data_IF_781257001513
#
_entry.id   IF_781257001513
#
_cell.length_a   1.000
_cell.length_b   1.000
_cell.length_c   1.000
_cell.angle_alpha   90.00
_cell.angle_beta   90.00
_cell.angle_gamma   90.00
#
_symmetry.space_group_name_H-M   'P 1'
#
loop_
_entity.id
_entity.type
_entity.pdbx_description
1 polymer ?
#
# COMPACT_ATOMS: atom_id res chain seq x y z
N UNK A 1 78.74 -69.56 23.20
CA UNK A 1 77.62 -69.91 23.37
C UNK A 1 76.19 -69.07 23.98
N UNK A 2 75.17 -68.85 22.35
CA UNK A 2 73.79 -68.48 22.95
C UNK A 2 73.14 -68.98 24.15
N UNK A 3 72.55 -67.91 25.38
CA UNK A 3 71.41 -67.64 25.53
C UNK A 3 71.16 -66.15 25.88
N UNK A 4 70.36 -65.31 25.21
CA UNK A 4 69.07 -64.20 26.16
C UNK A 4 68.47 -64.99 26.60
N UNK A 5 68.45 -64.57 28.25
CA UNK A 5 67.06 -64.19 28.72
C UNK A 5 66.85 -62.75 28.99
N UNK A 6 65.92 -62.24 27.84
CA UNK A 6 65.23 -60.84 27.82
C UNK A 6 64.34 -60.70 29.10
N UNK A 7 64.37 -60.39 30.08
CA UNK A 7 63.57 -59.91 31.00
C UNK A 7 62.53 -58.63 31.37
N UNK A 8 61.10 -58.61 30.88
CA UNK A 8 60.25 -58.01 30.47
C UNK A 8 60.27 -57.49 31.92
N UNK A 9 60.32 -55.52 31.71
CA UNK A 9 59.90 -55.10 33.11
C UNK A 9 58.73 -54.21 32.22
N UNK A 10 57.20 -54.41 33.28
CA UNK A 10 56.04 -53.76 32.54
C UNK A 10 56.37 -52.57 33.26
N UNK A 11 56.51 -51.12 32.72
CA UNK A 11 56.11 -50.04 33.53
C UNK A 11 55.01 -49.30 33.46
N UNK A 12 53.99 -49.58 34.49
CA UNK A 12 52.65 -49.31 34.33
C UNK A 12 53.37 -47.64 34.80
N UNK A 13 52.60 -47.26 33.37
CA UNK A 13 52.64 -45.20 33.42
C UNK A 13 50.89 -45.17 33.79
N UNK A 14 51.31 -44.91 35.19
CA UNK A 14 49.81 -44.35 35.60
C UNK A 14 49.50 -42.35 35.54
N UNK A 15 48.58 -42.98 34.04
CA UNK A 15 47.80 -41.29 33.46
C UNK A 15 46.95 -41.20 34.53
N UNK A 16 47.12 -39.82 35.31
CA UNK A 16 46.11 -39.23 35.99
C UNK A 16 45.63 -38.07 35.07
N UNK A 17 44.28 -38.67 34.51
CA UNK A 17 43.67 -38.00 33.74
C UNK A 17 42.41 -36.92 34.53
N UNK A 18 43.46 -35.64 34.83
CA UNK A 18 42.53 -34.68 34.93
C UNK A 18 41.40 -34.05 33.80
N UNK A 19 40.08 -34.81 34.44
CA UNK A 19 38.81 -34.39 33.42
C UNK A 19 38.43 -33.14 33.99
N UNK A 20 38.90 -32.17 33.06
CA UNK A 20 38.67 -30.71 33.47
C UNK A 20 36.90 -31.08 33.83
N UNK A 21 35.86 -30.70 34.48
CA UNK A 21 34.52 -30.95 34.04
C UNK A 21 33.86 -29.46 33.31
N UNK A 22 33.70 -29.67 32.31
CA UNK A 22 32.84 -28.79 31.79
C UNK A 22 31.78 -27.71 32.23
N UNK A 23 31.26 -27.17 32.94
CA UNK A 23 30.32 -26.21 33.43
C UNK A 23 29.20 -26.88 32.83
N UNK A 24 28.35 -27.41 32.95
CA UNK A 24 26.79 -27.81 31.97
C UNK A 24 26.19 -26.49 31.65
N UNK A 25 25.83 -26.47 30.56
CA UNK A 25 25.02 -25.65 29.39
C UNK A 25 23.88 -24.82 30.11
N UNK A 26 23.34 -24.12 30.82
CA UNK A 26 21.94 -24.03 31.51
C UNK A 26 21.24 -24.32 30.32
N UNK A 27 20.24 -25.02 31.24
CA UNK A 27 19.04 -25.81 30.22
C UNK A 27 18.61 -24.85 29.19
N UNK A 28 18.09 -24.60 27.66
CA UNK A 28 17.67 -23.76 26.89
C UNK A 28 15.92 -23.43 27.12
N UNK A 29 16.16 -21.75 27.26
CA UNK A 29 14.49 -21.29 27.38
C UNK A 29 13.52 -22.26 27.00
N UNK A 30 12.57 -22.43 27.79
CA UNK A 30 11.57 -23.50 27.02
C UNK A 30 11.02 -22.51 25.54
N UNK A 31 10.54 -23.04 24.39
CA UNK A 31 10.42 -22.86 23.13
C UNK A 31 8.75 -21.68 24.08
N UNK A 32 8.89 -20.63 23.42
CA UNK A 32 8.02 -19.93 23.79
C UNK A 32 6.87 -20.03 22.72
N UNK A 33 6.04 -20.88 23.07
CA UNK A 33 4.55 -21.03 22.57
C UNK A 33 3.84 -19.83 22.13
N UNK A 34 3.74 -18.92 20.97
CA UNK A 34 3.22 -17.70 20.71
C UNK A 34 1.19 -18.14 20.52
N UNK A 35 0.50 -17.28 20.35
CA UNK A 35 -1.27 -17.51 19.86
C UNK A 35 -1.47 -17.41 18.80
N UNK A 36 -1.94 -18.43 18.49
CA UNK A 36 -1.77 -19.02 16.85
C UNK A 36 -3.58 -18.27 16.73
N UNK A 37 -3.10 -17.28 16.39
CA UNK A 37 -4.60 -15.96 15.99
C UNK A 37 -4.66 -15.82 14.37
N UNK A 38 -6.00 -16.09 13.90
CA UNK A 38 -6.34 -15.95 12.46
C UNK A 38 -7.24 -14.60 12.31
N UNK A 39 -7.63 -14.35 11.26
CA UNK A 39 -7.88 -13.49 10.82
C UNK A 39 -9.88 -13.42 11.08
N UNK A 40 -10.43 -12.93 11.89
CA UNK A 40 -11.89 -13.17 11.76
C UNK A 40 -12.14 -13.08 10.44
N UNK A 41 -13.34 -14.44 10.27
CA UNK A 41 -14.25 -14.76 8.65
C UNK A 41 -15.41 -13.95 8.66
N UNK A 42 -15.83 -12.89 7.86
CA UNK A 42 -17.31 -13.29 7.28
C UNK A 42 -17.70 -13.99 7.09
N UNK A 43 -19.33 -13.58 7.72
CA UNK A 43 -20.04 -15.48 7.87
C UNK A 43 -20.90 -15.28 6.30
N UNK A 44 -20.22 -15.84 5.53
CA UNK A 44 -20.09 -16.64 4.17
C UNK A 44 -19.29 -17.84 3.23
N UNK A 45 -20.25 -18.29 2.92
CA UNK A 45 -19.90 -19.59 2.72
C UNK A 45 -18.31 -19.60 1.49
N UNK A 46 -18.14 -18.81 1.09
CA UNK A 46 -17.17 -18.35 0.21
C UNK A 46 -15.54 -18.37 1.00
N UNK A 47 -15.45 -17.72 2.37
CA UNK A 47 -14.05 -18.06 3.15
C UNK A 47 -14.43 -18.93 4.14
N UNK A 48 -15.59 -20.54 3.99
CA UNK A 48 -15.24 -21.36 4.82
C UNK A 48 -13.56 -21.86 4.86
N UNK A 49 -13.43 -22.25 3.50
CA UNK A 49 -12.14 -22.68 3.67
C UNK A 49 -10.70 -21.82 4.09
N UNK A 50 -11.16 -21.18 3.98
CA UNK A 50 -9.82 -19.73 4.33
C UNK A 50 -9.47 -19.84 6.00
N UNK A 51 -8.42 -20.13 6.42
CA UNK A 51 -7.84 -19.51 7.61
C UNK A 51 -7.01 -18.82 8.09
N UNK A 52 -6.82 -17.46 7.49
CA UNK A 52 -5.86 -16.57 7.21
C UNK A 52 -5.40 -15.98 8.75
N UNK A 53 -3.67 -16.49 8.49
CA UNK A 53 -3.35 -15.74 10.01
C UNK A 53 -3.27 -13.95 10.09
N UNK A 54 -3.50 -14.04 11.26
CA UNK A 54 -4.37 -12.82 11.71
C UNK A 54 -2.71 -11.99 11.24
N UNK A 55 -3.20 -10.58 10.65
CA UNK A 55 -2.02 -9.72 9.63
C UNK A 55 -1.55 -8.57 11.48
N UNK A 56 -0.29 -8.44 11.28
CA UNK A 56 -0.22 -7.38 12.14
C UNK A 56 -0.61 -5.75 11.83
N UNK A 57 -0.73 -5.06 12.92
CA UNK A 57 -1.97 -3.95 12.77
C UNK A 57 -1.05 -3.03 11.91
N UNK A 58 -1.06 -2.02 10.69
CA UNK A 58 -0.11 -0.60 10.43
C UNK A 58 -0.06 -0.10 12.29
N UNK A 59 1.85 0.16 12.09
CA UNK A 59 1.93 0.92 13.13
C UNK A 59 2.03 2.67 12.89
N UNK A 60 2.73 3.03 13.81
CA UNK A 60 3.14 4.59 13.78
C UNK A 60 3.88 5.05 12.27
N UNK A 61 3.47 6.17 12.09
CA UNK A 61 4.38 6.74 10.36
C UNK A 61 5.64 6.29 10.12
N UNK A 62 5.88 5.04 9.28
CA UNK A 62 7.15 4.68 9.13
C UNK A 62 7.68 5.83 8.17
N UNK A 63 7.23 6.76 7.50
CA UNK A 63 7.93 7.80 6.10
C UNK A 63 8.34 8.98 7.46
N UNK A 64 9.51 9.47 6.35
CA UNK A 64 10.31 10.97 6.93
C UNK A 64 9.99 11.81 6.01
N UNK A 65 10.54 12.93 6.16
CA UNK A 65 10.93 14.10 5.30
C UNK A 65 11.67 14.01 4.12
N UNK A 66 11.28 14.00 3.20
CA UNK A 66 12.18 13.98 2.12
C UNK A 66 12.67 12.29 1.76
N UNK A 67 11.77 10.96 2.03
CA UNK A 67 12.23 10.03 1.79
C UNK A 67 11.87 9.90 0.30
N UNK A 68 12.56 8.43 -0.44
CA UNK A 68 12.58 8.37 -1.46
C UNK A 68 11.98 6.64 -2.03
N UNK A 69 10.38 6.75 -2.20
CA UNK A 69 9.89 5.94 -2.49
C UNK A 69 9.87 4.76 -3.14
N UNK A 70 10.31 4.10 -2.99
CA UNK A 70 10.35 2.23 -4.08
C UNK A 70 8.89 1.86 -4.00
N UNK A 71 8.38 2.16 -5.31
CA UNK A 71 7.12 1.38 -5.32
C UNK A 71 7.15 -0.01 -6.04
N UNK A 72 7.66 -1.23 -5.92
CA UNK A 72 8.18 -2.76 -6.65
C UNK A 72 7.22 -3.72 -6.61
N UNK A 73 6.70 -4.18 -7.96
CA UNK A 73 6.21 -5.32 -8.19
C UNK A 73 6.10 -5.88 -9.55
N UNK A 74 5.39 -6.63 -9.83
CA UNK A 74 4.73 -7.41 -11.33
C UNK A 74 4.09 -6.73 -12.35
N UNK A 75 3.64 -7.34 -12.84
CA UNK A 75 2.17 -6.74 -14.11
C UNK A 75 1.72 -5.99 -13.65
N UNK A 76 1.16 -5.82 -12.41
CA UNK A 76 0.38 -4.70 -11.78
C UNK A 76 0.44 -3.78 -11.44
N UNK A 77 1.56 -3.95 -10.86
CA UNK A 77 2.46 -2.47 -10.88
C UNK A 77 2.82 -1.40 -11.88
N UNK A 78 3.15 -2.52 -13.19
CA UNK A 78 3.89 -2.53 -14.48
C UNK A 78 1.91 -1.06 -14.60
N UNK A 79 0.91 -1.65 -14.48
CA UNK A 79 -0.54 -0.85 -14.60
C UNK A 79 -0.37 0.66 -14.53
N UNK A 80 0.30 0.72 -13.80
CA UNK A 80 0.58 2.19 -12.70
C UNK A 80 -0.53 3.04 -12.14
N UNK A 81 -1.30 1.91 -11.43
CA UNK A 81 -2.65 2.34 -11.49
C UNK A 81 -2.28 2.80 -9.67
N UNK A 82 -2.36 1.40 -9.14
CA UNK A 82 -2.22 2.03 -7.81
C UNK A 82 -1.04 2.97 -7.37
N UNK A 83 0.12 2.56 -7.90
CA UNK A 83 1.60 3.58 -7.55
C UNK A 83 1.14 4.85 -8.05
N UNK A 84 0.34 5.43 -8.93
CA UNK A 84 0.07 6.84 -9.02
C UNK A 84 -1.20 6.99 -7.60
N UNK A 85 -1.88 6.41 -7.64
CA UNK A 85 -2.90 6.64 -6.11
C UNK A 85 -1.75 7.33 -5.48
N UNK A 86 -0.69 6.07 -4.98
CA UNK A 86 0.53 6.31 -3.85
C UNK A 86 0.36 7.68 -3.80
N UNK A 87 1.48 7.82 -4.98
CA UNK A 87 2.44 9.50 -5.29
C UNK A 87 1.60 10.56 -5.24
N UNK A 88 0.38 10.35 -5.68
CA UNK A 88 -0.86 11.42 -5.88
C UNK A 88 -1.03 11.46 -4.48
N UNK A 89 -1.41 10.70 -3.65
CA UNK A 89 -1.36 10.75 -2.19
C UNK A 89 -0.46 11.53 -1.22
N UNK A 90 0.34 10.76 -1.38
CA UNK A 90 1.39 11.36 -0.78
C UNK A 90 2.17 12.96 -1.30
N UNK A 91 1.89 13.29 -2.09
CA UNK A 91 1.90 14.82 -3.05
C UNK A 91 0.90 15.88 -2.39
N UNK A 92 -0.43 15.31 -2.05
CA UNK A 92 -1.66 16.15 -2.36
C UNK A 92 -1.86 16.20 -0.48
N UNK A 93 -2.14 15.05 -0.10
CA UNK A 93 -2.36 14.97 1.39
C UNK A 93 -1.50 15.11 1.97
N UNK A 94 -0.19 15.39 1.95
CA UNK A 94 0.91 15.14 3.22
C UNK A 94 1.91 15.89 2.21
N UNK A 95 1.83 17.07 2.04
CA UNK A 95 2.78 17.48 1.23
C UNK A 95 4.13 18.09 1.56
N UNK A 96 3.70 18.45 3.64
CA UNK A 96 4.56 18.39 4.37
C UNK A 96 6.07 17.41 4.55
N UNK A 97 5.69 15.90 4.15
CA UNK A 97 6.56 15.14 3.99
C UNK A 97 7.65 14.90 3.00
N UNK A 98 7.20 15.64 1.89
CA UNK A 98 7.96 16.08 0.60
C UNK A 98 8.55 14.21 0.12
N UNK A 99 7.74 12.99 0.33
CA UNK A 99 7.58 12.02 -0.68
C UNK A 99 8.22 12.26 -2.03
N UNK A 100 9.29 11.57 -2.21
CA UNK A 100 9.25 11.59 -4.17
C UNK A 100 8.88 9.69 -4.27
N UNK A 101 8.48 9.19 -5.35
CA UNK A 101 8.32 8.21 -5.41
C UNK A 101 8.79 7.74 -7.06
N UNK A 102 9.02 6.13 -7.04
CA UNK A 102 9.50 5.91 -7.87
C UNK A 102 9.06 4.08 -8.51
N UNK A 103 8.17 3.92 -9.34
CA UNK A 103 7.79 2.60 -9.77
C UNK A 103 8.55 1.82 -10.44
N UNK A 104 8.48 0.58 -10.11
CA UNK A 104 9.33 -0.76 -10.43
C UNK A 104 8.75 -1.73 -10.84
N UNK A 105 7.75 -1.81 -11.75
CA UNK A 105 6.08 -2.42 -12.25
C UNK A 105 7.48 -3.05 -13.26
N UNK A 106 7.24 -4.74 -13.57
CA UNK A 106 7.57 -5.62 -14.19
C UNK A 106 6.57 -6.78 -14.86
N UNK A 107 5.59 -6.39 -16.09
CA UNK A 107 4.86 -7.66 -16.19
C UNK A 107 6.06 -9.28 -16.67
N UNK A 108 5.13 -10.09 -15.37
CA UNK A 108 5.37 -11.81 -15.32
C UNK A 108 7.01 -11.68 -14.55
N UNK A 109 7.06 -11.09 -13.91
CA UNK A 109 7.71 -10.80 -12.90
C UNK A 109 7.46 -11.56 -11.87
N UNK A 110 8.46 -12.10 -11.34
CA UNK A 110 8.22 -12.82 -9.74
C UNK A 110 9.53 -12.41 -8.76
N UNK A 111 9.65 -12.21 -7.37
CA UNK A 111 10.30 -12.32 -6.87
C UNK A 111 11.73 -13.13 -7.15
N UNK A 112 12.25 -13.85 -7.87
CA UNK A 112 13.53 -13.87 -8.33
C UNK A 112 14.04 -13.02 -9.30
N UNK A 113 13.10 -12.34 -10.36
CA UNK A 113 13.03 -11.73 -11.24
C UNK A 113 13.84 -10.56 -10.78
N UNK A 114 12.75 -9.89 -9.63
CA UNK A 114 13.00 -8.62 -9.01
C UNK A 114 14.00 -8.60 -8.28
N UNK A 115 14.62 -9.56 -7.39
CA UNK A 115 15.95 -9.52 -7.08
C UNK A 115 16.94 -9.72 -8.14
N UNK A 116 17.57 -10.28 -8.62
CA UNK A 116 18.08 -9.83 -10.57
C UNK A 116 18.23 -8.68 -10.48
N UNK A 117 17.77 -7.74 -10.85
CA UNK A 117 17.55 -6.35 -11.24
C UNK A 117 17.63 -5.34 -10.10
N UNK A 118 17.32 -5.58 -9.30
CA UNK A 118 16.80 -4.84 -7.97
C UNK A 118 18.37 -3.68 -7.60
N UNK A 119 19.77 -4.33 -7.88
CA UNK A 119 20.90 -3.51 -7.45
C UNK A 119 20.70 -2.41 -8.49
N UNK A 120 20.39 -2.73 -10.14
CA UNK A 120 20.93 -1.72 -11.43
C UNK A 120 19.50 -1.02 -11.10
N UNK A 121 18.10 -1.43 -11.42
CA UNK A 121 17.22 -0.49 -11.82
C UNK A 121 16.96 0.15 -10.53
N UNK A 122 16.74 -0.80 -8.97
CA UNK A 122 16.52 0.00 -8.20
C UNK A 122 17.23 0.75 -6.96
N UNK A 123 18.06 0.32 -6.59
CA UNK A 123 19.20 0.48 -5.67
C UNK A 123 20.11 1.63 -6.00
N UNK A 124 20.07 1.78 -7.54
CA UNK A 124 20.97 2.64 -8.06
C UNK A 124 20.29 4.18 -7.86
N UNK A 125 19.36 4.15 -7.05
CA UNK A 125 18.25 5.60 -7.11
C UNK A 125 17.83 5.92 -5.89
N UNK A 126 18.67 4.89 -5.11
CA UNK A 126 19.46 5.19 -3.61
C UNK A 126 17.50 5.33 -2.77
N UNK A 127 16.71 4.73 -2.73
CA UNK A 127 15.45 4.76 -2.22
C UNK A 127 15.87 4.48 -0.56
N UNK A 128 14.68 5.45 0.07
CA UNK A 128 15.00 5.13 1.74
C UNK A 128 13.88 4.15 2.16
N UNK A 129 13.38 4.05 1.37
CA UNK A 129 11.90 3.31 1.80
C UNK A 129 11.39 2.35 0.44
N UNK A 130 11.02 0.68 0.70
CA UNK A 130 10.71 0.35 -0.42
C UNK A 130 9.25 -0.21 -0.01
N UNK A 131 8.01 0.01 -1.23
CA UNK A 131 6.71 -0.94 -0.69
C UNK A 131 7.08 -2.20 -1.91
N UNK A 132 6.54 -3.57 -1.30
CA UNK A 132 6.88 -4.89 -2.54
C UNK A 132 5.53 -5.36 -2.73
N UNK A 133 5.11 -5.39 -3.84
CA UNK A 133 3.78 -6.28 -4.50
C UNK A 133 4.13 -7.10 -5.05
N UNK A 134 4.14 -8.68 -5.02
CA UNK A 134 4.72 -9.66 -5.42
C UNK A 134 4.10 -11.20 -4.75
N UNK A 135 3.74 -12.32 -5.20
CA UNK A 135 3.06 -13.53 -4.85
C UNK A 135 2.14 -13.74 -6.18
N UNK A 136 1.93 -13.30 -7.02
CA UNK A 136 0.31 -13.40 -8.14
C UNK A 136 1.69 -14.60 -9.24
N UNK A 137 2.21 -14.24 -9.83
CA UNK A 137 3.38 -15.05 -10.74
C UNK A 137 4.31 -15.88 -9.57
N UNK A 138 4.37 -15.62 -8.53
CA UNK A 138 5.05 -16.75 -7.76
C UNK A 138 4.51 -17.89 -7.78
N UNK A 139 2.74 -17.49 -7.21
CA UNK A 139 1.85 -18.71 -6.99
C UNK A 139 1.91 -20.03 -8.07
N UNK A 140 2.64 -19.90 -9.12
CA UNK A 140 2.81 -20.31 -10.80
C UNK A 140 1.13 -20.78 -10.83
N UNK A 141 -0.19 -20.26 -10.61
CA UNK A 141 -1.11 -20.42 -11.15
C UNK A 141 -1.79 -21.73 -10.63
N UNK A 142 -1.62 -22.42 -9.77
CA UNK A 142 -1.40 -23.99 -9.05
C UNK A 142 -2.08 -23.92 -7.78
N UNK A 143 -2.68 -25.01 -7.28
CA UNK A 143 -2.65 -25.64 -5.63
C UNK A 143 -1.06 -24.94 -4.98
N UNK A 144 -1.26 -24.56 -3.80
CA UNK A 144 -0.24 -24.27 -2.79
C UNK A 144 0.30 -26.03 -2.64
N UNK A 145 1.79 -25.57 -3.00
CA UNK A 145 3.06 -26.46 -2.50
C UNK A 145 4.02 -25.78 -1.50
N UNK A 146 5.01 -27.05 -0.69
CA UNK A 146 5.67 -26.09 0.55
C UNK A 146 6.71 -25.95 -0.02
N UNK A 147 7.46 -26.55 -1.06
CA UNK A 147 8.48 -26.35 -1.79
C UNK A 147 8.28 -24.73 -2.66
N UNK A 148 7.35 -24.76 -3.49
CA UNK A 148 7.13 -23.54 -3.89
C UNK A 148 6.79 -22.10 -2.80
N UNK A 149 6.35 -22.52 -1.33
CA UNK A 149 6.15 -21.82 -0.85
C UNK A 149 7.33 -21.02 -0.26
N UNK A 150 8.30 -22.39 0.08
CA UNK A 150 9.44 -22.10 0.62
C UNK A 150 10.80 -21.07 -0.81
N UNK A 151 10.45 -21.47 -1.93
CA UNK A 151 11.15 -20.64 -2.92
C UNK A 151 10.39 -19.40 -2.81
N UNK A 152 9.30 -19.05 -2.29
CA UNK A 152 8.76 -17.64 -2.87
C UNK A 152 9.66 -17.50 -1.42
N UNK A 153 9.04 -17.48 -0.13
CA UNK A 153 10.02 -16.81 1.43
C UNK A 153 11.27 -16.96 1.29
N UNK A 154 12.25 -17.63 0.34
CA UNK A 154 13.97 -17.49 0.08
C UNK A 154 14.12 -16.28 -0.55
N UNK A 155 13.42 -16.00 -1.85
CA UNK A 155 13.64 -15.15 -2.54
C UNK A 155 12.85 -13.24 -2.21
N UNK A 156 12.02 -13.55 -1.45
CA UNK A 156 11.06 -12.75 -0.90
C UNK A 156 11.97 -11.67 0.39
N UNK A 157 12.27 -13.07 0.93
CA UNK A 157 13.66 -12.53 2.26
C UNK A 157 15.00 -12.00 2.00
N UNK A 158 15.33 -12.19 0.72
CA UNK A 158 16.36 -12.01 -0.02
C UNK A 158 16.38 -10.66 -0.18
N UNK A 159 15.19 -9.96 -1.05
CA UNK A 159 14.86 -9.22 -1.25
C UNK A 159 14.85 -7.91 -0.27
N UNK A 160 14.11 -8.34 0.70
CA UNK A 160 13.81 -7.67 2.16
C UNK A 160 15.48 -7.09 2.64
N UNK A 161 16.18 -8.44 2.93
CA UNK A 161 17.32 -8.39 3.40
C UNK A 161 18.60 -7.07 2.53
N UNK A 162 18.44 -7.59 1.07
CA UNK A 162 18.95 -6.79 0.29
C UNK A 162 18.66 -5.15 0.45
N UNK A 163 17.85 -4.98 0.57
CA UNK A 163 17.32 -3.35 0.70
C UNK A 163 17.59 -2.92 2.46
N UNK A 164 17.56 -4.10 3.33
CA UNK A 164 18.30 -3.35 4.55
C UNK A 164 19.46 -3.29 4.50
N UNK A 165 20.55 -4.11 4.22
CA UNK A 165 22.10 -3.86 3.71
C UNK A 165 22.27 -2.24 3.09
N UNK A 166 21.34 -1.81 2.53
CA UNK A 166 21.13 -0.43 2.24
C UNK A 166 20.50 0.23 2.44
N UNK A 167 20.33 0.31 3.64
CA UNK A 167 19.47 1.35 4.86
C UNK A 167 18.39 2.03 3.97
N UNK A 168 17.78 0.69 3.71
CA UNK A 168 16.46 0.62 3.13
C UNK A 168 15.03 0.43 3.81
N UNK A 169 14.14 1.02 4.82
CA UNK A 169 13.05 0.97 5.11
C UNK A 169 12.26 -0.11 4.08
N UNK A 170 11.40 -1.45 4.68
CA UNK A 170 10.33 -1.98 3.86
C UNK A 170 9.00 -2.25 4.44
N UNK A 171 8.27 -2.13 3.56
CA UNK A 171 6.77 -2.93 3.81
C UNK A 171 6.53 -3.72 2.49
N UNK A 172 6.67 -5.08 3.59
CA UNK A 172 6.46 -6.23 2.61
C UNK A 172 5.13 -6.24 2.63
N UNK A 173 4.29 -6.66 1.19
CA UNK A 173 3.14 -6.23 0.62
C UNK A 173 2.87 -7.69 0.05
N UNK A 174 1.51 -8.67 0.78
CA UNK A 174 0.91 -9.68 -0.02
C UNK A 174 0.45 -9.80 -1.52
N UNK A 175 0.39 -10.39 -2.26
CA UNK A 175 -0.50 -10.59 -3.30
C UNK A 175 -2.28 -9.98 -3.44
N UNK A 176 -2.58 -9.73 -4.52
CA UNK A 176 -4.02 -9.58 -4.35
C UNK A 176 -4.32 -11.14 -4.62
N UNK A 177 -5.65 -11.10 -4.46
CA UNK A 177 -6.90 -11.89 -5.03
C UNK A 177 -6.82 -12.83 -6.59
N UNK A 178 -7.13 -13.88 -6.70
CA UNK A 178 -7.54 -13.95 -7.91
C UNK A 178 -9.07 -14.39 -8.34
N UNK A 179 -9.72 -13.57 -9.00
CA UNK A 179 -11.04 -13.21 -9.37
C UNK A 179 -11.76 -14.84 -10.41
N UNK A 180 -10.62 -14.84 -11.32
CA UNK A 180 -10.84 -15.92 -12.53
C UNK A 180 -9.72 -16.85 -12.63
N UNK A 181 -9.79 -18.23 -13.13
CA UNK A 181 -8.64 -18.68 -13.71
C UNK A 181 -8.05 -17.81 -14.42
N UNK A 182 -6.54 -18.22 -14.28
CA UNK A 182 -5.90 -17.07 -15.58
C UNK A 182 -5.27 -18.03 -16.93
N UNK A 183 -6.24 -18.09 -17.96
CA UNK A 183 -6.67 -18.69 -19.04
C UNK A 183 -5.41 -18.74 -20.02
N UNK A 184 -4.53 -18.14 -19.97
CA UNK A 184 -3.14 -17.39 -20.63
C UNK A 184 -2.28 -18.28 -20.47
N UNK A 185 -2.55 -18.84 -19.20
CA UNK A 185 -1.44 -19.46 -18.39
C UNK A 185 -1.36 -21.24 -18.77
N UNK A 186 -0.45 -21.75 -19.70
CA UNK A 186 -0.59 -23.19 -20.18
C UNK A 186 -0.42 -24.39 -19.08
N UNK A 187 0.57 -23.72 -18.34
CA UNK A 187 0.89 -24.71 -17.15
C UNK A 187 0.20 -24.70 -15.85
N UNK A 188 -0.95 -23.98 -16.10
CA UNK A 188 -1.97 -23.98 -14.76
C UNK A 188 -2.37 -25.00 -14.34
N UNK A 189 -2.93 -25.34 -13.19
CA UNK A 189 -3.56 -26.25 -12.81
C UNK A 189 -4.85 -26.06 -11.51
N UNK A 190 -5.59 -26.76 -11.19
CA UNK A 190 -6.35 -26.73 -10.55
C UNK A 190 -7.41 -25.48 -9.83
N UNK A 191 -8.29 -25.55 -9.26
CA UNK A 191 -9.86 -24.92 -9.46
C UNK A 191 -9.36 -23.51 -8.73
N UNK A 192 -10.56 -22.40 -9.02
CA UNK A 192 -10.06 -20.75 -8.73
C UNK A 192 -10.30 -20.63 -6.74
N UNK A 193 -11.10 -21.68 -6.38
CA UNK A 193 -10.36 -21.83 -4.88
C UNK A 193 -9.36 -22.09 -4.47
N UNK A 194 -8.78 -23.40 -4.71
CA UNK A 194 -7.27 -23.51 -5.05
C UNK A 194 -6.28 -22.81 -4.96
N UNK A 195 -6.57 -21.96 -5.89
CA UNK A 195 -5.46 -20.49 -6.44
C UNK A 195 -5.88 -19.72 -5.26
N UNK A 196 -6.54 -19.29 -4.81
CA UNK A 196 -6.77 -18.40 -3.79
C UNK A 196 -6.44 -19.05 -2.43
N UNK A 197 -6.38 -20.04 -2.35
CA UNK A 197 -6.05 -20.80 -1.03
C UNK A 197 -4.16 -20.81 -0.97
N UNK A 198 -3.62 -20.62 -2.34
CA UNK A 198 -2.60 -20.48 -2.71
C UNK A 198 -2.11 -19.25 -2.44
N UNK A 199 -2.73 -18.23 -3.12
CA UNK A 199 -2.19 -16.64 -2.72
C UNK A 199 -2.53 -16.54 -0.90
N UNK A 200 -3.20 -17.14 -0.48
CA UNK A 200 -3.47 -16.98 1.01
C UNK A 200 -2.43 -17.41 1.60
N UNK A 201 -2.06 -18.40 1.36
CA UNK A 201 -0.88 -19.07 1.65
C UNK A 201 0.85 -18.73 1.88
N UNK A 202 0.74 -17.80 0.43
CA UNK A 202 1.85 -17.27 0.09
C UNK A 202 1.87 -15.54 0.57
N UNK A 203 0.84 -15.19 0.85
CA UNK A 203 0.31 -13.93 1.93
C UNK A 203 0.65 -14.34 3.31
N UNK A 204 0.97 -15.21 3.70
CA UNK A 204 0.65 -15.66 5.62
C UNK A 204 2.65 -16.44 5.72
N UNK A 205 3.00 -16.74 4.65
CA UNK A 205 4.36 -16.53 4.33
C UNK A 205 5.17 -14.91 4.41
N UNK A 206 4.70 -14.00 3.65
CA UNK A 206 4.63 -12.69 3.65
C UNK A 206 4.80 -11.96 4.95
N UNK A 207 4.10 -12.69 5.89
CA UNK A 207 3.81 -11.76 7.39
C UNK A 207 5.45 -12.80 8.34
N UNK A 208 5.57 -14.18 7.64
CA UNK A 208 6.38 -14.50 8.06
C UNK A 208 8.10 -13.95 8.05
N UNK A 209 8.11 -13.58 6.84
CA UNK A 209 9.25 -12.36 6.41
C UNK A 209 9.11 -11.17 6.76
N UNK A 210 7.90 -10.76 6.52
CA UNK A 210 8.24 -9.19 7.75
C UNK A 210 8.28 -9.24 8.98
N UNK A 211 7.81 -10.30 10.00
CA UNK A 211 8.45 -10.37 10.83
C UNK A 211 9.46 -10.77 11.42
N UNK A 212 10.17 -11.63 10.74
CA UNK A 212 11.58 -12.34 10.77
C UNK A 212 12.65 -11.25 10.26
N UNK A 213 12.19 -10.65 9.28
CA UNK A 213 13.33 -9.31 9.24
C UNK A 213 12.67 -8.09 9.79
N UNK A 214 11.82 -8.14 10.95
CA UNK A 214 11.79 -6.89 11.48
C UNK A 214 11.08 -5.83 10.62
N UNK A 215 10.27 -5.79 9.60
CA UNK A 215 9.74 -4.89 8.73
C UNK A 215 8.35 -4.48 8.38
N UNK A 216 7.33 -3.86 8.04
CA UNK A 216 5.83 -3.20 7.54
C UNK A 216 5.76 -4.75 6.79
N UNK A 217 4.73 -4.77 7.14
CA UNK A 217 3.56 -5.85 6.51
C UNK A 217 2.21 -4.79 5.99
N UNK A 218 1.76 -5.53 4.59
CA UNK A 218 0.61 -4.59 3.76
C UNK A 218 -0.03 -6.04 3.96
N UNK A 219 -1.22 -5.89 3.79
CA UNK A 219 -2.44 -7.11 3.52
C UNK A 219 -3.24 -6.91 2.27
N UNK A 220 -2.62 -6.95 0.91
CA UNK A 220 -3.27 -7.06 0.14
C UNK A 220 -4.66 -7.66 -0.26
N UNK A 221 -4.36 -9.23 -0.07
CA UNK A 221 -5.12 -10.46 -0.18
C UNK A 221 -6.65 -10.28 0.58
N UNK A 222 -6.39 -10.44 1.70
CA UNK A 222 -7.44 -10.13 2.43
C UNK A 222 -8.69 -9.30 2.36
N UNK A 223 -8.20 -7.96 2.17
CA UNK A 223 -9.61 -7.26 1.59
C UNK A 223 -9.76 -6.94 0.60
N UNK A 224 -9.01 -7.31 -0.16
CA UNK A 224 -9.34 -7.84 -1.94
C UNK A 224 -10.24 -8.75 -2.14
N UNK A 225 -9.92 -10.15 -1.43
CA UNK A 225 -10.90 -11.17 -1.35
C UNK A 225 -12.12 -10.48 -0.99
N UNK A 226 -12.20 -10.20 -0.17
CA UNK A 226 -13.64 -9.70 0.75
C UNK A 226 -14.15 -9.03 -0.39
N UNK A 227 -13.92 -7.73 -0.85
CA UNK A 227 -14.48 -7.04 -1.92
C UNK A 227 -14.68 -8.12 -3.48
N UNK A 228 -13.71 -9.04 -3.29
CA UNK A 228 -14.46 -9.91 -4.63
C UNK A 228 -15.78 -10.64 -4.81
N UNK A 229 -15.92 -10.56 -2.98
CA UNK A 229 -16.73 -11.25 -2.98
C UNK A 229 -18.27 -11.03 -2.82
N UNK A 230 -17.87 -10.03 -1.83
CA UNK A 230 -19.23 -8.94 -1.42
C UNK A 230 -19.63 -7.80 -2.87
N UNK A 231 -18.84 -7.22 -3.43
CA UNK A 231 -18.97 -5.51 -4.20
C UNK A 231 -19.87 -6.31 -5.21
N UNK A 232 -19.99 -7.94 -6.17
CA UNK A 232 -20.97 -7.76 -6.77
C UNK A 232 -22.31 -7.73 -6.54
N UNK A 233 -23.03 -8.41 -5.68
CA UNK A 233 -24.13 -7.56 -4.92
C UNK A 233 -24.36 -6.18 -4.20
N UNK A 234 -23.06 -5.96 -3.98
CA UNK A 234 -23.25 -4.05 -3.26
C UNK A 234 -23.51 -3.36 -4.98
N UNK A 235 -23.28 -3.87 -6.05
CA UNK A 235 -23.14 -2.70 -6.93
C UNK A 235 -24.04 -3.07 -7.99
N UNK A 236 -24.98 -4.27 -7.73
CA UNK A 236 -25.81 -4.89 -8.58
C UNK A 236 -25.24 -5.72 -9.77
N UNK A 237 -24.35 -5.88 -9.50
CA UNK A 237 -23.56 -6.63 -11.28
C UNK A 237 -24.78 -7.65 -11.22
N UNK A 238 -24.45 -7.96 -12.71
CA UNK A 238 -25.14 -8.57 -13.57
C UNK A 238 -23.77 -9.22 -14.60
N UNK A 239 -24.33 -10.44 -15.57
CA UNK A 239 -23.47 -10.68 -16.70
C UNK A 239 -23.30 -9.61 -17.23
N UNK A 240 -23.97 -8.81 -17.89
CA UNK A 240 -23.53 -7.82 -18.66
C UNK A 240 -22.99 -6.66 -18.53
N UNK A 241 -23.28 -6.93 -17.09
CA UNK A 241 -22.56 -5.31 -16.20
C UNK A 241 -22.04 -6.02 -14.80
N UNK A 242 -21.08 -6.60 -15.52
CA UNK A 242 -19.90 -6.78 -13.68
C UNK A 242 -19.29 -6.33 -12.88
N UNK A 243 -18.79 -6.74 -11.89
CA UNK A 243 -18.24 -5.86 -10.82
C UNK A 243 -16.80 -6.97 -10.22
N UNK A 244 -15.81 -6.77 -11.14
CA UNK A 244 -14.67 -7.31 -10.88
C UNK A 244 -13.32 -6.75 -10.86
N UNK A 245 -13.57 -6.84 -9.19
CA UNK A 245 -12.21 -5.99 -8.28
C UNK A 245 -11.05 -6.49 -8.83
N UNK A 246 -10.82 -8.17 -9.09
CA UNK A 246 -9.60 -8.66 -9.72
C UNK A 246 -9.23 -8.55 -11.12
N UNK A 247 -10.32 -7.90 -11.79
CA UNK A 247 -10.42 -7.58 -13.23
C UNK A 247 -10.69 -8.16 -14.18
N UNK A 248 -10.97 -8.03 -15.39
CA UNK A 248 -11.56 -8.74 -16.85
C UNK A 248 -11.21 -9.96 -16.70
N UNK A 249 -9.85 -10.06 -16.26
CA UNK A 249 -9.10 -11.38 -16.62
C UNK A 249 -8.89 -11.97 -15.42
N UNK A 250 -9.52 -11.74 -14.10
CA UNK A 250 -9.05 -12.38 -13.25
C UNK A 250 -8.02 -12.13 -12.16
N UNK A 251 -6.80 -11.39 -12.66
CA UNK A 251 -5.76 -11.24 -12.41
C UNK A 251 -4.82 -9.51 -11.94
N UNK A 252 -5.18 -8.77 -13.11
CA UNK A 252 -5.22 -7.25 -13.16
C UNK A 252 -6.28 -6.50 -13.11
N UNK A 253 -6.52 -5.87 -11.74
CA UNK A 253 -7.27 -5.27 -11.25
C UNK A 253 -7.14 -3.47 -11.84
N UNK A 254 -8.84 -2.93 -12.05
CA UNK A 254 -9.20 -1.78 -12.65
C UNK A 254 -9.13 -0.87 -11.52
N UNK A 255 -9.70 0.11 -11.35
CA UNK A 255 -9.34 1.42 -10.79
C UNK A 255 -9.97 1.08 -9.24
N UNK A 256 -11.33 0.39 -9.05
CA UNK A 256 -11.35 -0.52 -7.88
C UNK A 256 -10.73 -1.16 -7.18
N UNK A 257 -10.37 -2.35 -7.42
CA UNK A 257 -9.38 -2.98 -7.07
C UNK A 257 -7.98 -2.62 -6.98
N UNK A 258 -7.20 -1.73 -7.70
CA UNK A 258 -6.49 -0.78 -7.26
C UNK A 258 -6.33 0.14 -6.27
N UNK A 259 -7.43 0.76 -5.62
CA UNK A 259 -7.73 1.55 -4.76
C UNK A 259 -7.78 0.81 -3.28
N UNK A 260 -7.88 -0.59 -3.46
CA UNK A 260 -7.12 -1.33 -2.59
C UNK A 260 -6.35 -1.42 -2.01
N UNK A 261 -5.52 -1.96 -2.84
CA UNK A 261 -3.85 -1.67 -2.95
C UNK A 261 -3.03 -0.46 -2.66
N UNK A 262 -3.64 0.54 -2.98
CA UNK A 262 -3.48 1.62 -2.39
C UNK A 262 -3.72 2.13 -0.86
N UNK A 263 -4.68 1.81 -0.59
CA UNK A 263 -5.16 1.55 0.91
C UNK A 263 -4.32 0.43 1.54
N UNK A 264 -4.39 -0.39 1.48
CA UNK A 264 -3.34 -0.64 2.31
C UNK A 264 -1.93 -0.39 2.46
N UNK A 265 -1.34 -0.10 1.42
CA UNK A 265 -0.17 0.55 0.84
C UNK A 265 0.09 1.38 1.88
N UNK A 266 -0.74 2.40 1.93
CA UNK A 266 -0.80 3.76 2.34
C UNK A 266 -0.64 3.47 3.68
N UNK A 267 -1.88 2.93 4.63
CA UNK A 267 -2.02 2.60 5.76
C UNK A 267 -0.77 1.72 6.34
N UNK A 268 -0.06 1.00 5.63
CA UNK A 268 1.21 0.21 5.73
C UNK A 268 2.26 1.05 6.57
N UNK A 269 2.39 2.23 5.55
CA UNK A 269 3.38 3.53 6.02
C UNK A 269 3.24 4.12 7.11
N UNK A 270 1.84 4.06 7.77
CA UNK A 270 1.39 4.37 9.16
C UNK A 270 0.75 5.96 8.43
N UNK A 271 0.20 6.23 7.44
CA UNK A 271 -0.56 7.44 7.51
C UNK A 271 -1.76 7.15 7.82
N UNK A 272 -2.57 8.04 8.82
CA UNK A 272 -3.96 8.30 9.46
C UNK A 272 -4.79 8.65 8.77
N UNK A 273 -4.92 9.56 8.01
CA UNK A 273 -5.74 9.92 7.07
C UNK A 273 -6.87 11.45 7.58
N UNK A 274 -5.61 11.87 8.85
CA UNK A 274 -5.94 13.24 9.41
C UNK A 274 -5.92 14.58 8.46
N UNK A 275 -6.65 14.77 7.89
CA UNK A 275 -6.63 16.02 6.69
C UNK A 275 -6.62 17.37 7.61
N UNK A 276 -7.19 17.25 8.91
CA UNK A 276 -7.76 18.94 9.24
C UNK A 276 -9.06 18.84 9.06
N UNK A 277 -9.62 19.92 9.72
CA UNK A 277 -10.72 19.81 10.00
C UNK A 277 -11.06 21.69 10.24
N UNK A 278 -12.26 21.91 9.22
CA UNK A 278 -12.76 23.32 9.19
C UNK A 278 -13.80 23.77 10.50
N UNK A 279 -14.15 24.23 11.48
CA UNK A 279 -15.06 24.46 12.30
C UNK A 279 -15.43 25.70 12.39
N UNK A 280 -16.76 25.92 11.97
CA UNK A 280 -17.66 27.04 11.95
C UNK A 280 -18.77 27.08 13.20
N UNK A 281 -18.84 27.90 14.08
CA UNK A 281 -19.46 28.06 15.23
C UNK A 281 -20.49 29.92 14.72
N UNK A 282 -21.51 29.31 14.65
CA UNK A 282 -23.21 29.97 13.81
C UNK A 282 -23.11 31.17 14.85
N UNK A 283 -22.97 30.57 16.30
CA UNK A 283 -23.98 31.14 17.03
C UNK A 283 -22.93 33.10 18.11
N UNK A 284 -21.37 32.45 17.68
CA UNK A 284 -20.11 33.23 17.61
C UNK A 284 -20.24 34.33 16.98
N UNK A 285 -20.62 33.71 15.72
CA UNK A 285 -19.29 33.69 14.37
C UNK A 285 -18.66 33.99 14.08
N UNK A 286 -18.12 32.98 14.57
CA UNK A 286 -16.37 32.41 14.62
C UNK A 286 -16.29 31.48 13.40
N UNK A 287 -14.89 31.36 12.83
CA UNK A 287 -14.28 29.89 12.08
C UNK A 287 -13.17 29.81 12.20
N UNK A 288 -13.04 28.89 12.39
CA UNK A 288 -11.23 28.17 13.14
C UNK A 288 -10.76 27.02 11.76
N UNK A 289 -9.62 27.04 11.33
CA UNK A 289 -9.08 25.38 10.60
C UNK A 289 -7.55 25.54 10.67
N UNK A 290 -7.89 23.77 10.72
CA UNK A 290 -6.02 23.45 11.42
C UNK A 290 -5.93 22.49 10.16
N UNK A 291 -4.42 21.77 10.29
CA UNK A 291 -3.81 20.33 9.47
C UNK A 291 -4.20 20.96 8.05
N UNK A 292 -3.18 22.53 7.69
CA UNK A 292 -2.75 22.79 6.81
C UNK A 292 -3.76 23.52 5.77
N UNK A 293 -4.97 24.34 6.86
CA UNK A 293 -6.09 25.27 6.03
C UNK A 293 -6.20 26.28 7.03
N UNK A 294 -5.97 27.45 6.59
CA UNK A 294 -6.15 28.59 7.73
C UNK A 294 -7.42 29.58 6.93
N UNK A 295 -8.39 30.11 8.12
CA UNK A 295 -9.68 30.61 7.74
C UNK A 295 -8.77 32.45 7.07
N UNK A 296 -8.82 33.11 6.16
CA UNK A 296 -8.76 34.08 5.76
C UNK A 296 -9.90 35.31 5.66
N UNK A 297 -10.86 34.60 5.57
CA UNK A 297 -12.29 35.49 6.31
C UNK A 297 -13.77 34.26 6.84
N UNK A 298 -14.34 35.04 7.58
CA UNK A 298 -15.47 34.97 7.72
C UNK A 298 -16.99 35.57 7.99
N UNK A 299 -17.31 35.59 6.94
CA UNK A 299 -18.70 36.78 6.63
C UNK A 299 -19.67 36.68 6.31
N UNK A 300 -21.08 36.72 6.36
CA UNK A 300 -22.18 36.78 6.09
C UNK A 300 -22.53 35.36 5.69
N UNK A 301 -22.34 34.59 6.69
CA UNK A 301 -22.26 32.78 6.19
C UNK A 301 -20.91 32.57 5.69
N UNK A 302 -20.35 32.94 4.85
CA UNK A 302 -19.25 32.78 3.86
C UNK A 302 -17.72 32.10 4.80
N UNK A 303 -17.18 31.42 4.70
CA UNK A 303 -15.69 31.39 5.08
C UNK A 303 -14.83 31.03 4.27
N UNK A 304 -14.09 31.84 3.85
CA UNK A 304 -12.73 32.10 2.88
C UNK A 304 -11.44 31.32 3.70
N UNK A 305 -11.32 30.31 2.76
CA UNK A 305 -10.43 29.26 3.74
C UNK A 305 -9.09 29.10 2.29
N UNK A 306 -8.06 29.30 3.11
CA UNK A 306 -6.78 29.12 1.74
C UNK A 306 -5.97 27.59 2.33
N UNK A 307 -6.10 26.35 1.90
CA UNK A 307 -5.47 25.36 1.66
C UNK A 307 -4.14 24.74 1.63
N UNK A 308 -3.21 24.06 2.05
CA UNK A 308 -1.71 23.99 1.97
C UNK A 308 -2.01 22.19 1.16
N UNK A 309 -2.99 22.00 2.11
CA UNK A 309 -3.06 20.04 1.85
C UNK A 309 -4.21 20.18 0.80
N UNK A 310 -4.53 18.90 0.15
CA UNK A 310 -5.65 18.77 -0.12
C UNK A 310 -6.25 17.31 -0.03
N UNK A 311 -7.30 17.29 0.47
CA UNK A 311 -7.99 15.83 0.37
C UNK A 311 -8.02 14.61 -0.70
N UNK A 312 -7.68 13.95 -0.89
CA UNK A 312 -8.02 12.90 -2.06
C UNK A 312 -8.89 12.73 -2.63
N UNK A 313 -9.11 13.65 -3.90
CA UNK A 313 -10.41 13.85 -4.86
C UNK A 313 -10.52 13.09 -5.73
N UNK A 314 -11.67 11.63 -5.21
CA UNK A 314 -11.81 10.72 -6.19
C UNK A 314 -13.53 10.92 -6.87
N UNK A 315 -13.22 10.74 -8.23
CA UNK A 315 -14.51 11.97 -8.96
C UNK A 315 -14.74 10.08 -9.47
N UNK A 316 -16.20 10.50 -10.39
CA UNK A 316 -16.96 9.31 -10.96
C UNK A 316 -17.92 8.73 -10.08
N UNK A 317 -18.41 7.69 -11.16
CA UNK A 317 -19.97 6.51 -10.24
C UNK A 317 -19.22 5.74 -9.19
N UNK A 318 -20.13 5.33 -8.50
CA UNK A 318 -20.00 4.72 -7.45
C UNK A 318 -20.10 3.75 -7.47
N UNK A 319 -20.55 3.07 -8.97
CA UNK A 319 -20.92 1.53 -9.24
C UNK A 319 -20.23 1.11 -10.36
N UNK A 320 -18.71 1.22 -10.51
CA UNK A 320 -18.07 0.42 -11.28
C UNK A 320 -16.39 0.08 -10.98
N UNK A 321 -16.55 -0.90 -11.72
CA UNK A 321 -14.81 -1.39 -11.37
C UNK A 321 -13.71 -0.43 -12.16
N UNK A 322 -14.56 0.50 -13.07
CA UNK A 322 -13.32 1.54 -13.11
C UNK A 322 -13.33 2.68 -12.74
N UNK A 323 -13.72 3.04 -11.67
CA UNK A 323 -14.15 4.41 -10.79
C UNK A 323 -13.01 4.24 -9.32
N UNK A 324 -12.38 5.20 -9.25
CA UNK A 324 -11.66 5.23 -8.02
C UNK A 324 -12.64 5.54 -7.26
N UNK A 325 -13.89 5.79 -7.28
CA UNK A 325 -14.48 6.79 -6.06
C UNK A 325 -15.33 5.08 -5.70
N UNK A 326 -15.82 4.63 -6.59
CA UNK A 326 -16.22 2.80 -6.25
C UNK A 326 -15.24 2.38 -5.51
N UNK A 327 -13.62 2.35 -5.76
CA UNK A 327 -13.13 1.45 -5.37
C UNK A 327 -12.84 2.01 -3.57
N UNK A 328 -13.18 3.15 -3.23
CA UNK A 328 -12.93 4.02 -1.80
C UNK A 328 -14.43 3.42 -1.04
N UNK A 329 -15.21 2.15 -1.82
CA UNK A 329 -17.01 1.70 -0.75
C UNK A 329 -16.05 1.24 -0.90
N UNK A 330 -15.22 0.09 -1.02
CA UNK A 330 -15.03 -1.43 -0.85
C UNK A 330 -13.46 -1.69 -0.10
N UNK A 331 -13.27 -0.46 0.68
CA UNK A 331 -12.45 -0.60 2.34
C UNK A 331 -12.90 0.84 2.85
N UNK A 332 -12.69 0.72 3.92
CA UNK A 332 -12.95 2.36 4.77
C UNK A 332 -11.64 3.42 4.24
N UNK A 333 -11.88 3.98 2.98
CA UNK A 333 -10.47 4.52 2.80
C UNK A 333 -10.93 6.11 3.29
N UNK A 334 -12.36 6.62 3.37
CA UNK A 334 -12.21 7.88 3.70
C UNK A 334 -12.06 7.92 5.33
N UNK A 335 -12.49 7.13 6.05
CA UNK A 335 -12.31 7.01 7.20
C UNK A 335 -10.75 7.01 7.60
N UNK A 336 -10.16 6.20 6.69
CA UNK A 336 -8.81 6.00 7.29
C UNK A 336 -7.45 6.86 6.46
N UNK A 337 -7.80 7.27 5.89
CA UNK A 337 -6.94 8.18 4.89
C UNK A 337 -7.42 9.33 4.24
N UNK A 338 -8.94 10.22 4.57
CA UNK A 338 -9.22 11.07 3.74
C UNK A 338 -10.10 11.66 4.33
N UNK A 339 -9.88 12.11 5.87
CA UNK A 339 -10.59 13.38 6.80
C UNK A 339 -11.02 14.32 6.53
N UNK A 340 -10.59 15.24 5.26
CA UNK A 340 -11.11 16.47 6.16
C UNK A 340 -12.31 16.56 6.26
N UNK A 341 -12.80 17.42 7.03
CA UNK A 341 -13.92 17.59 7.87
C UNK A 341 -14.31 18.97 7.99
N UNK A 342 -15.80 19.50 8.16
CA UNK A 342 -16.62 20.64 8.31
C UNK A 342 -17.19 20.02 9.44
N UNK A 343 -17.16 20.88 10.72
CA UNK A 343 -17.90 21.01 11.56
C UNK A 343 -18.64 22.24 11.78
N UNK A 344 -20.00 22.18 12.27
CA UNK A 344 -20.63 22.90 12.34
C UNK A 344 -21.27 23.46 13.87
N UNK A 345 -21.24 24.09 14.33
CA UNK A 345 -21.73 24.50 15.76
C UNK A 345 -23.18 25.31 15.64
N UNK A 346 -24.41 24.54 15.23
CA UNK A 346 -25.47 25.43 14.79
C UNK A 346 -26.36 24.87 16.12
N UNK A 347 -27.55 25.36 16.43
CA UNK A 347 -28.81 24.95 17.18
C UNK A 347 -29.31 23.72 16.88
N UNK A 348 -29.55 22.89 17.60
CA UNK A 348 -30.12 21.47 18.04
C UNK A 348 -31.68 22.05 17.07
N UNK A 349 -31.95 20.27 16.11
CA UNK A 349 -32.93 20.98 15.66
C UNK A 349 -33.14 21.49 14.22
N UNK A 350 -31.75 21.99 13.90
CA UNK A 350 -32.04 23.35 12.77
C UNK A 350 -31.25 22.23 11.34
N UNK A 351 -31.84 22.92 10.60
CA UNK A 351 -31.08 22.47 9.32
C UNK A 351 -30.44 23.49 8.19
N UNK A 352 -29.14 23.07 7.76
CA UNK A 352 -28.69 24.17 6.94
C UNK A 352 -28.19 23.64 5.65
N UNK A 353 -28.06 24.32 4.49
CA UNK A 353 -27.45 24.13 3.45
C UNK A 353 -26.12 24.52 3.30
N UNK A 354 -24.97 23.49 2.91
CA UNK A 354 -23.43 23.69 2.79
C UNK A 354 -23.29 24.19 1.14
N UNK A 355 -22.87 24.80 1.15
CA UNK A 355 -22.15 25.38 -0.47
C UNK A 355 -21.02 25.14 -0.65
N UNK A 356 -20.05 24.16 -1.45
CA UNK A 356 -18.56 24.27 -1.91
C UNK A 356 -18.75 24.01 -3.22
N UNK A 357 -17.60 25.07 -3.33
CA UNK A 357 -17.20 24.61 -5.74
C UNK A 357 -19.15 25.47 -5.67
N UNK A 358 -19.36 24.48 -6.79
CA UNK A 358 -20.71 24.22 -7.41
C UNK A 358 -21.65 23.51 -6.96
N UNK A 359 -21.78 22.84 -5.61
CA UNK A 359 -22.86 21.75 -5.56
C UNK A 359 -23.10 22.62 -3.70
N UNK A 360 -24.47 22.23 -3.38
CA UNK A 360 -25.22 22.63 -2.47
C UNK A 360 -25.76 21.24 -1.81
N UNK A 361 -25.61 20.59 -0.73
CA UNK A 361 -26.05 19.85 0.35
C UNK A 361 -26.78 20.10 1.32
N UNK A 362 -27.83 19.58 1.76
CA UNK A 362 -28.45 19.67 3.14
C UNK A 362 -28.61 18.51 4.51
N UNK A 363 -28.24 19.16 5.47
CA UNK A 363 -27.64 18.36 6.89
C UNK A 363 -28.60 19.11 8.06
N UNK A 364 -28.65 18.23 9.09
CA UNK A 364 -29.45 18.35 10.22
C UNK A 364 -28.00 19.05 10.64
N UNK A 365 -28.01 20.30 12.15
CA UNK A 365 -27.20 20.70 13.45
C UNK A 365 -26.22 19.60 13.85
N UNK A 366 -27.24 18.65 13.98
CA UNK A 366 -26.41 17.39 14.70
C UNK A 366 -25.57 16.49 13.86
N UNK A 367 -25.84 16.04 12.52
CA UNK A 367 -24.99 15.63 11.38
C UNK A 367 -23.32 16.97 10.91
N UNK A 368 -23.80 17.65 11.08
CA UNK A 368 -23.24 19.18 11.23
C UNK A 368 -21.78 18.93 12.40
N UNK A 369 -22.42 18.83 13.89
CA UNK A 369 -22.04 18.58 14.95
C UNK A 369 -20.68 17.37 14.88
N UNK A 370 -21.00 16.40 14.72
CA UNK A 370 -20.27 14.99 14.35
C UNK A 370 -18.99 15.46 13.02
N UNK A 371 -19.50 15.96 12.29
CA UNK A 371 -18.52 16.63 11.27
C UNK A 371 -18.31 15.79 10.05
N UNK A 372 -18.69 16.36 9.28
CA UNK A 372 -19.05 15.83 7.79
C UNK A 372 -17.71 15.60 7.07
N UNK A 373 -17.51 14.66 6.00
CA UNK A 373 -16.27 14.47 4.90
C UNK A 373 -16.53 15.29 3.49
N UNK A 374 -16.46 16.36 4.03
CA UNK A 374 -15.83 17.28 2.77
C UNK A 374 -15.86 16.84 1.17
N UNK A 375 -14.79 16.03 1.24
CA UNK A 375 -14.53 15.76 0.03
C UNK A 375 -15.40 14.11 -0.51
N UNK A 376 -16.08 13.76 0.20
CA UNK A 376 -17.20 12.85 0.16
C UNK A 376 -18.28 12.87 -0.30
N UNK A 377 -18.77 13.77 0.34
CA UNK A 377 -20.02 15.07 0.06
C UNK A 377 -19.73 15.07 -0.87
N UNK A 378 -18.87 15.95 -1.47
CA UNK A 378 -18.78 17.19 -2.46
C UNK A 378 -17.43 16.82 -3.53
N UNK A 379 -18.21 15.52 -4.19
CA UNK A 379 -16.92 14.75 -4.85
C UNK A 379 -16.45 15.52 -5.84
N UNK A 380 -17.03 16.65 -6.62
CA UNK A 380 -16.67 17.71 -7.14
C UNK A 380 -16.45 18.88 -6.54
N UNK A 381 -15.20 19.36 -6.33
CA UNK A 381 -14.76 20.06 -5.43
C UNK A 381 -13.72 21.60 -6.15
N UNK A 382 -13.75 22.33 -5.11
CA UNK A 382 -12.61 23.12 -5.26
C UNK A 382 -11.23 22.95 -5.54
N UNK A 383 -10.87 21.49 -4.88
CA UNK A 383 -9.21 20.88 -5.36
C UNK A 383 -9.56 20.34 -6.73
N UNK A 384 -10.82 19.72 -7.02
CA UNK A 384 -10.57 18.77 -8.25
C UNK A 384 -9.94 19.42 -9.45
N UNK A 385 -9.35 20.37 -9.79
CA UNK A 385 -8.60 20.23 -11.17
C UNK A 385 -6.95 20.96 -10.70
N UNK A 386 -7.21 21.07 -9.32
CA UNK A 386 -5.73 21.14 -9.15
C UNK A 386 -4.97 19.49 -8.76
N UNK A 387 -6.12 18.71 -7.86
CA UNK A 387 -6.13 17.20 -8.28
C UNK A 387 -5.33 16.83 -9.68
N UNK A 388 -6.39 17.05 -10.18
CA UNK A 388 -6.43 16.02 -11.58
C UNK A 388 -4.86 17.08 -12.24
N UNK A 389 -4.41 17.99 -12.44
CA UNK A 389 -3.16 18.49 -12.79
C UNK A 389 -2.18 17.41 -11.96
N UNK A 390 -1.99 17.35 -10.37
CA UNK A 390 -0.89 16.75 -9.81
C UNK A 390 -1.55 15.03 -10.49
N UNK A 391 -2.35 14.27 -10.29
CA UNK A 391 -2.47 13.08 -10.46
C UNK A 391 -1.83 12.87 -12.14
N UNK A 392 -2.42 13.58 -13.00
CA UNK A 392 -1.83 13.81 -14.40
C UNK A 392 -0.39 14.08 -14.77
N UNK A 393 0.36 15.01 -14.05
CA UNK A 393 1.99 14.89 -13.34
C UNK A 393 2.61 13.69 -13.12
N UNK A 394 1.67 13.04 -12.59
CA UNK A 394 2.13 12.08 -11.55
C UNK A 394 1.93 10.39 -13.05
N UNK A 395 1.16 10.34 -13.39
CA UNK A 395 1.08 9.08 -14.47
C UNK A 395 2.09 9.35 -15.90
N UNK A 396 2.59 10.69 -16.21
CA UNK A 396 3.49 10.96 -17.11
C UNK A 396 4.69 10.97 -16.85
N UNK A 397 5.44 11.15 -15.69
CA UNK A 397 6.67 10.90 -15.08
C UNK A 397 6.64 9.18 -14.77
N UNK A 398 5.11 8.55 -14.50
CA UNK A 398 5.61 7.25 -14.06
C UNK A 398 5.83 6.44 -15.89
N UNK A 399 5.13 6.64 -16.72
CA UNK A 399 5.26 6.15 -17.85
C UNK A 399 6.67 6.20 -18.39
N UNK A 400 6.64 7.64 -18.37
CA UNK A 400 8.33 7.17 -18.55
C UNK A 400 9.19 6.80 -17.28
N UNK A 401 8.99 6.26 -16.73
CA UNK A 401 9.57 5.30 -15.93
C UNK A 401 9.83 4.17 -16.12
N UNK A 402 8.67 3.45 -16.91
CA UNK A 402 8.45 2.19 -17.16
C UNK A 402 9.70 2.28 -18.06
N UNK A 403 9.06 3.23 -19.08
CA UNK A 403 10.35 3.58 -20.44
C UNK A 403 11.54 3.50 -20.18
N UNK A 404 12.23 3.77 -19.27
CA UNK A 404 13.59 4.37 -18.56
C UNK A 404 13.79 2.91 -18.46
N UNK A 405 13.15 2.09 -17.32
CA UNK A 405 13.30 0.56 -16.81
C UNK A 405 13.53 -0.49 -17.92
N UNK A 406 12.14 -0.38 -18.96
CA UNK A 406 12.38 -1.40 -19.78
C UNK A 406 13.07 -1.46 -20.87
N UNK A 407 13.16 0.10 -21.26
CA UNK A 407 13.68 0.22 -22.79
C UNK A 407 15.36 0.45 -22.56
N UNK A 408 15.32 1.79 -22.39
CA UNK A 408 16.63 1.88 -22.08
C UNK A 408 17.49 1.06 -21.32
N UNK A 409 17.23 0.77 -19.75
CA UNK A 409 18.35 -0.01 -18.62
C UNK A 409 18.69 -1.41 -19.57
N UNK A 410 17.45 -1.90 -19.92
CA UNK A 410 17.34 -3.32 -20.87
C UNK A 410 17.75 -3.30 -22.12
N UNK A 411 17.66 -2.10 -22.66
CA UNK A 411 17.49 -1.72 -24.64
C UNK A 411 19.73 -1.64 -24.64
N UNK A 412 19.56 -1.45 -25.67
CA UNK A 412 20.89 -1.58 -26.46
C UNK A 412 21.74 0.03 -25.50
N UNK A 413 21.11 0.53 -24.88
CA UNK A 413 21.64 1.55 -24.41
C UNK A 413 22.35 1.52 -23.53
N UNK A 414 21.12 0.90 -22.54
CA UNK A 414 22.22 0.49 -20.98
C UNK A 414 22.67 -0.84 -20.96
N UNK A 415 22.60 -1.96 -22.29
CA UNK A 415 24.04 -2.60 -22.17
C UNK A 415 25.49 -2.07 -22.47
N UNK A 416 25.04 -1.08 -23.25
CA UNK A 416 26.40 -0.47 -23.77
C UNK A 416 27.06 0.62 -22.72
N UNK A 417 26.21 1.18 -22.21
CA UNK A 417 26.90 2.31 -21.13
C UNK A 417 25.66 2.10 -20.06
N UNK A 418 25.71 1.84 -18.85
CA UNK A 418 24.74 1.53 -18.25
C UNK A 418 24.56 2.99 -17.28
N UNK A 419 25.66 3.81 -17.39
CA UNK A 419 25.85 4.99 -16.31
C UNK A 419 25.54 5.89 -17.14
N UNK A 420 25.83 5.77 -18.43
CA UNK A 420 25.64 7.21 -19.41
C UNK A 420 24.02 7.21 -19.55
N UNK A 421 23.64 6.06 -19.79
CA UNK A 421 22.13 5.48 -19.65
C UNK A 421 21.11 6.06 -18.86
N UNK A 422 21.74 5.68 -17.53
CA UNK A 422 21.08 6.19 -16.38
C UNK A 422 20.98 8.30 -16.49
N UNK A 423 22.43 8.56 -16.95
CA UNK A 423 22.32 10.07 -16.60
C UNK A 423 21.63 10.54 -17.58
N UNK A 424 21.76 10.26 -18.80
CA UNK A 424 20.74 10.76 -20.18
C UNK A 424 19.48 10.71 -19.82
N UNK A 425 18.78 9.45 -18.99
CA UNK A 425 17.25 9.17 -18.69
C UNK A 425 16.92 10.50 -17.65
N UNK A 426 17.81 10.04 -17.21
CA UNK A 426 17.41 10.91 -15.64
C UNK A 426 17.17 12.91 -15.85
N UNK A 427 18.04 13.25 -17.21
CA UNK A 427 18.02 14.80 -17.43
C UNK A 427 16.55 14.96 -18.15
N UNK A 428 15.96 13.66 -18.74
CA UNK A 428 14.10 13.43 -19.30
C UNK A 428 13.58 13.33 -18.24
N UNK A 429 13.58 12.48 -16.96
CA UNK A 429 12.85 11.93 -15.70
C UNK A 429 13.00 13.24 -14.75
N UNK A 430 13.61 13.80 -14.12
CA UNK A 430 13.73 14.87 -13.82
C UNK A 430 12.75 16.08 -14.21
N UNK A 431 12.93 16.70 -15.03
CA UNK A 431 11.20 17.90 -15.50
C UNK A 431 10.11 16.76 -15.15
N UNK A 432 9.79 16.05 -15.51
CA UNK A 432 8.26 15.16 -15.00
C UNK A 432 8.65 14.99 -13.44
N UNK A 433 9.40 14.80 -13.05
CA UNK A 433 9.34 15.12 -11.31
C UNK A 433 9.00 16.20 -10.77
N UNK A 434 9.98 17.37 -11.50
CA UNK A 434 9.62 18.62 -11.28
C UNK A 434 8.40 19.07 -11.42
N UNK A 435 7.46 18.72 -12.20
CA UNK A 435 6.09 19.03 -12.42
C UNK A 435 5.03 18.90 -11.55
N UNK A 436 5.34 17.85 -10.56
CA UNK A 436 4.71 17.40 -9.75
C UNK A 436 4.75 18.60 -8.68
N UNK A 437 5.54 18.66 -8.20
CA UNK A 437 5.73 19.89 -7.26
C UNK A 437 5.16 20.95 -7.56
N UNK A 438 5.30 21.78 -8.55
CA UNK A 438 5.18 22.77 -9.54
C UNK A 438 3.60 22.11 -9.66
N UNK A 439 2.90 21.46 -10.05
CA UNK A 439 1.01 21.22 -10.12
C UNK A 439 1.12 21.51 -8.76
N UNK A 440 1.20 21.10 -7.66
CA UNK A 440 1.01 21.56 -6.60
C UNK A 440 0.89 22.59 -5.50
N UNK A 441 -0.06 23.48 -5.29
CA UNK A 441 -0.26 24.83 -5.68
C UNK A 441 -1.36 24.84 -4.35
N UNK A 442 -1.07 25.52 -3.38
CA UNK A 442 -2.46 26.53 -2.38
C UNK A 442 -3.69 26.54 -3.09
N UNK A 443 -4.83 26.13 -2.43
CA UNK A 443 -6.03 26.70 -2.95
C UNK A 443 -6.73 27.44 -1.73
N UNK A 444 -7.23 28.46 -2.56
CA UNK A 444 -8.12 29.72 -2.16
C UNK A 444 -9.79 29.02 -2.27
N UNK A 445 -10.27 28.73 -1.33
CA UNK A 445 -11.79 28.24 -1.48
C UNK A 445 -12.81 28.50 -0.57
N UNK A 446 -14.00 29.02 -0.98
CA UNK A 446 -15.10 29.50 -0.28
C UNK A 446 -16.52 28.00 0.24
N UNK A 447 -16.34 28.00 1.71
CA UNK A 447 -17.84 27.38 1.88
C UNK A 447 -19.08 28.33 2.80
N UNK A 448 -19.97 28.15 1.94
CA UNK A 448 -20.72 28.70 2.38
C UNK A 448 -21.91 28.05 2.99
N UNK A 449 -22.63 28.74 4.45
CA UNK A 449 -23.52 28.37 5.34
C UNK A 449 -24.86 28.73 5.26
N UNK A 450 -25.78 28.19 5.02
CA UNK A 450 -27.40 29.02 5.23
C UNK A 450 -28.25 27.76 5.58
N UNK A 451 -28.53 28.51 7.40
CA UNK A 451 -30.04 27.83 7.35
C UNK A 451 -31.22 28.01 6.86
N UNK A 452 -31.44 26.64 6.65
CA UNK A 452 -32.89 26.62 6.34
C UNK A 452 -34.19 25.95 6.95
N UNK A 453 -35.28 26.01 6.31
CA UNK A 453 -36.58 25.84 7.45
C UNK A 453 -36.57 24.58 7.97
N UNK A 454 -36.89 23.74 8.91
CA UNK A 454 -37.30 22.35 9.04
C UNK A 454 -38.33 22.00 7.93
N UNK A 455 -38.48 21.13 7.38
CA UNK A 455 -40.26 20.40 6.99
C UNK A 455 -40.94 20.30 8.37
#
# INVERSE_FOLDING_TARGET
>A
MLRSLTLVFFFSLTFASQALAQPASPPAAPPKLGPYLYETKPDDPAFASFNPRRAPQPGELLLRKGDRLAICGDSITEQKMYSRLIETYLTVCVPELQITARQYGWSGEKTDGFLRRMEKDCLTFSPTIATLAYGMNDSRYRPFDVTNGQWYEDHYTAIVRKFKANDVRVVVGSPGCAGKIATWVKSRSGTLEQHNLNLCALRDIAIGVAQAEQVRFADIFWPMLQAQVFAPAQHDATEEKPYRVAGSDGIHPGWAGQVIMAWTMLRSLGLDGDLGTIEIDTDKNTATANGGHSIDSYADGVATVTSTRYPFCARGTLHSENSIRSGMTLVPFNEDLNRFLLKVNAATGTKWEITWGNQTQTYTAEELAQGIHLAWEFPENPFSESFDRVDAAVAKKQAYETLQVKKNFHGPEGRKDFDAAVKETEAVRKPLADAIADAMQPVTHQIAIRQVAGE
#
